data_IF_877519120940
#
_entry.id   IF_877519120940
#
_cell.length_a   1.000
_cell.length_b   1.000
_cell.length_c   1.000
_cell.angle_alpha   90.00
_cell.angle_beta   90.00
_cell.angle_gamma   90.00
#
_symmetry.space_group_name_H-M   'P 1'
#
loop_
_entity.id
_entity.type
_entity.pdbx_description
1 polymer ?
#
# COMPACT_ATOMS: atom_id res chain seq x y z
N UNK A 1 -11.92 -7.52 -6.86
CA UNK A 1 -12.42 -8.97 -5.94
C UNK A 1 -11.12 -9.00 -4.75
N UNK A 2 -11.05 -9.27 -3.43
CA UNK A 2 -10.25 -8.85 -2.22
C UNK A 2 -9.26 -10.44 -2.10
N UNK A 3 -7.92 -10.26 -2.01
CA UNK A 3 -6.98 -11.00 -2.56
C UNK A 3 -5.65 -10.76 -1.63
N UNK A 4 -5.17 -11.53 -0.79
CA UNK A 4 -3.48 -11.98 -0.13
C UNK A 4 -3.04 -11.73 -0.65
N UNK A 5 -1.88 -10.67 -0.75
CA UNK A 5 -0.96 -10.58 -1.77
C UNK A 5 0.52 -10.58 -0.76
N UNK A 6 1.53 -10.96 -1.70
CA UNK A 6 2.89 -11.41 -1.45
C UNK A 6 3.43 -9.92 -1.54
N UNK A 7 4.29 -9.12 -1.18
CA UNK A 7 5.19 -8.19 -2.23
C UNK A 7 6.58 -8.88 -1.72
N UNK A 8 7.13 -7.93 -3.53
CA UNK A 8 8.42 -8.44 -3.71
C UNK A 8 9.19 -7.26 -3.99
N UNK A 9 10.61 -7.03 -3.99
CA UNK A 9 10.61 -6.58 -4.21
C UNK A 9 10.62 -5.13 -5.58
N UNK A 10 11.11 -4.10 -5.87
CA UNK A 10 10.59 -3.10 -7.15
C UNK A 10 11.24 -3.82 -7.98
N UNK A 11 10.72 -3.87 -9.15
CA UNK A 11 11.29 -4.13 -10.42
C UNK A 11 12.24 -3.58 -10.82
N UNK A 12 13.86 -3.62 -11.21
CA UNK A 12 14.54 -2.72 -11.80
C UNK A 12 14.42 -1.80 -12.74
N UNK A 13 13.35 -1.90 -13.68
CA UNK A 13 12.91 -0.68 -14.93
C UNK A 13 11.75 0.13 -14.14
N UNK A 14 11.67 -0.06 -13.02
CA UNK A 14 10.27 1.23 -12.35
C UNK A 14 11.69 2.38 -11.83
N UNK A 15 11.68 3.27 -12.34
CA UNK A 15 12.50 4.79 -11.89
C UNK A 15 11.93 5.10 -11.06
N UNK A 16 12.27 5.15 -9.60
CA UNK A 16 12.15 5.82 -8.13
C UNK A 16 12.88 6.94 -7.82
N UNK A 17 14.07 7.56 -8.78
CA UNK A 17 15.46 8.10 -8.26
C UNK A 17 14.83 9.91 -8.29
N UNK A 18 13.08 10.18 -8.95
CA UNK A 18 12.81 11.81 -8.73
C UNK A 18 11.70 11.93 -7.74
N UNK A 19 11.05 10.69 -7.24
CA UNK A 19 10.81 10.79 -6.17
C UNK A 19 10.91 11.39 -4.67
N UNK A 20 10.12 12.36 -4.36
CA UNK A 20 10.50 12.20 -2.64
C UNK A 20 8.82 11.70 -2.39
N UNK A 21 9.56 10.31 -2.15
CA UNK A 21 8.56 9.20 -1.30
C UNK A 21 8.05 9.97 0.22
N UNK A 22 6.97 10.23 0.30
CA UNK A 22 6.55 10.94 1.48
C UNK A 22 5.87 9.87 2.44
N UNK A 23 6.51 9.94 3.90
CA UNK A 23 6.00 9.09 4.98
C UNK A 23 4.71 8.95 5.02
N UNK A 24 4.07 7.86 5.19
CA UNK A 24 2.67 7.79 5.71
C UNK A 24 1.96 7.94 4.69
N UNK A 25 2.39 8.77 2.90
CA UNK A 25 1.23 9.20 1.92
C UNK A 25 1.27 7.99 0.56
N UNK A 26 1.35 6.64 1.22
CA UNK A 26 1.07 5.31 0.26
C UNK A 26 0.44 5.54 -0.89
N UNK A 27 -0.67 6.28 -0.66
CA UNK A 27 -1.34 6.18 -1.76
C UNK A 27 -1.12 7.20 -2.74
N UNK A 28 -0.27 8.58 -2.55
CA UNK A 28 0.30 9.56 -3.39
C UNK A 28 1.73 8.80 -3.72
N UNK A 29 2.11 8.55 -3.44
CA UNK A 29 3.26 7.73 -3.15
C UNK A 29 3.58 6.68 -4.47
N UNK A 30 1.97 5.76 -4.51
CA UNK A 30 2.04 5.17 -5.95
C UNK A 30 1.30 5.01 -6.83
N UNK A 31 0.74 6.96 -6.74
CA UNK A 31 0.67 7.02 -8.00
C UNK A 31 1.60 8.14 -8.63
N UNK A 32 2.77 8.92 -7.81
CA UNK A 32 3.83 9.25 -8.02
C UNK A 32 4.45 7.95 -9.37
N UNK A 33 4.38 7.01 -8.80
CA UNK A 33 5.46 5.88 -9.05
C UNK A 33 5.01 5.71 -10.42
N UNK A 34 3.36 5.27 -10.58
CA UNK A 34 2.84 5.04 -11.72
C UNK A 34 3.09 6.50 -12.68
N UNK A 35 3.03 7.21 -12.31
CA UNK A 35 2.93 8.87 -13.13
C UNK A 35 4.45 8.65 -13.92
N UNK A 36 5.50 8.59 -13.02
CA UNK A 36 6.92 8.43 -13.42
C UNK A 36 7.27 7.77 -14.20
N UNK A 37 6.78 6.91 -14.61
CA UNK A 37 6.69 5.46 -14.88
C UNK A 37 5.46 4.77 -16.43
N UNK A 38 5.20 5.83 -17.02
CA UNK A 38 3.47 6.01 -17.96
C UNK A 38 4.20 4.83 -18.83
N UNK A 39 5.40 5.33 -19.23
CA UNK A 39 5.84 3.82 -20.29
C UNK A 39 5.48 2.35 -19.70
N UNK A 40 5.35 2.15 -18.85
CA UNK A 40 4.99 0.66 -17.84
C UNK A 40 3.98 0.85 -17.60
N UNK A 41 3.18 -0.46 -17.60
CA UNK A 41 1.71 -0.83 -17.56
C UNK A 41 1.42 -0.53 -16.14
N UNK A 42 1.86 -0.01 -15.23
CA UNK A 42 2.12 0.10 -13.68
C UNK A 42 0.79 0.35 -12.88
N UNK A 43 -0.03 -0.41 -12.72
CA UNK A 43 -1.48 -0.45 -11.14
C UNK A 43 -0.83 0.71 -9.84
N UNK A 44 -1.73 1.00 -9.37
CA UNK A 44 -1.98 1.33 -8.11
C UNK A 44 -3.20 0.73 -7.66
N UNK A 45 -2.44 0.00 -6.78
CA UNK A 45 -3.02 -1.17 -6.25
C UNK A 45 -3.93 -0.63 -4.76
N UNK A 46 -5.04 -0.21 -4.30
CA UNK A 46 -5.56 -0.03 -3.32
C UNK A 46 -5.90 -1.16 -2.31
N UNK A 47 -5.92 -0.81 -1.06
CA UNK A 47 -6.25 -2.29 -0.24
C UNK A 47 -6.25 -1.95 1.21
N UNK A 48 -5.37 -3.34 1.57
CA UNK A 48 -5.18 -3.12 3.54
C UNK A 48 -4.19 -3.88 3.57
N UNK A 49 -3.70 -2.97 4.59
CA UNK A 49 -2.71 -3.94 5.56
C UNK A 49 -3.03 -4.36 6.92
N UNK A 50 -2.81 -5.58 7.79
CA UNK A 50 -2.68 -5.93 8.72
C UNK A 50 -1.59 -6.23 9.16
N UNK A 51 -1.12 -5.57 9.97
CA UNK A 51 -0.18 -5.07 11.10
C UNK A 51 -0.14 -6.12 12.16
N UNK A 52 0.45 -6.94 12.92
CA UNK A 52 0.53 -8.00 13.90
C UNK A 52 1.35 -7.07 14.60
N UNK A 53 1.70 -7.16 15.79
CA UNK A 53 2.77 -6.27 16.55
C UNK A 53 3.11 -7.84 18.00
N UNK A 54 4.15 -8.14 18.24
CA UNK A 54 4.55 -9.13 19.17
C UNK A 54 3.65 -9.53 19.98
N UNK A 55 2.86 -9.46 20.68
CA UNK A 55 1.56 -9.68 21.11
C UNK A 55 0.49 -10.62 19.94
N UNK A 56 0.29 -10.82 18.81
CA UNK A 56 -0.44 -10.83 17.79
C UNK A 56 -1.44 -10.01 17.93
N UNK A 57 -1.26 -8.73 18.49
CA UNK A 57 -2.20 -7.33 18.12
C UNK A 57 -2.51 -7.16 16.76
N UNK A 58 -3.88 -7.14 16.02
CA UNK A 58 -4.12 -6.91 14.54
C UNK A 58 -4.08 -5.23 14.45
N UNK A 59 -4.11 -4.79 13.47
CA UNK A 59 -4.24 -3.66 13.26
C UNK A 59 -4.69 -3.53 11.71
N UNK A 60 -5.60 -3.35 11.31
CA UNK A 60 -5.93 -2.49 10.03
C UNK A 60 -5.84 -1.44 9.87
N UNK A 61 -5.10 -1.00 8.53
CA UNK A 61 -4.83 0.04 7.50
C UNK A 61 -5.08 0.18 6.15
N UNK A 62 -5.47 1.50 5.98
CA UNK A 62 -5.62 1.75 4.90
C UNK A 62 -4.30 1.77 3.88
N UNK A 63 -3.98 1.36 2.60
CA UNK A 63 -2.80 1.21 2.45
C UNK A 63 -2.66 1.30 0.52
N UNK A 64 -1.60 1.70 -0.04
CA UNK A 64 -1.32 1.46 -1.29
C UNK A 64 -0.35 0.98 -1.88
N UNK A 65 0.00 0.37 -2.68
CA UNK A 65 1.44 -0.08 -3.39
C UNK A 65 0.90 -0.19 -5.19
N UNK A 66 2.31 -0.85 -5.71
CA UNK A 66 2.00 -0.69 -7.32
C UNK A 66 2.12 -2.08 -7.70
N UNK A 67 1.73 -2.91 -8.57
CA UNK A 67 1.79 -3.84 -9.83
C UNK A 67 2.47 -3.45 -10.96
N UNK A 68 3.01 -4.57 -11.58
CA UNK A 68 3.62 -4.51 -12.64
C UNK A 68 3.62 -6.09 -12.89
N UNK A 69 2.92 -6.37 -13.79
CA UNK A 69 2.90 -7.79 -14.44
C UNK A 69 2.73 -9.11 -13.94
N UNK A 70 1.83 -8.69 -12.49
CA UNK A 70 1.55 -9.06 -11.16
C UNK A 70 2.78 -9.48 -9.99
N UNK A 71 3.77 -8.70 -10.33
CA UNK A 71 4.68 -8.08 -9.32
C UNK A 71 4.27 -7.13 -8.37
N UNK A 72 3.58 -7.20 -7.27
CA UNK A 72 3.20 -6.06 -6.67
C UNK A 72 4.57 -5.84 -5.71
N UNK A 73 5.20 -4.63 -5.31
CA UNK A 73 5.79 -3.76 -4.51
C UNK A 73 5.62 -2.43 -4.28
N UNK A 74 6.16 -2.28 -2.82
CA UNK A 74 5.91 -0.84 -2.43
C UNK A 74 6.87 -0.43 -1.84
N UNK A 75 6.97 0.83 -2.61
CA UNK A 75 8.20 1.70 -2.40
C UNK A 75 7.71 2.52 -1.30
N UNK A 76 6.65 2.78 -1.43
CA UNK A 76 6.91 3.38 0.61
C UNK A 76 7.07 3.00 1.60
N UNK A 77 7.24 1.28 1.99
CA UNK A 77 7.68 0.52 2.80
C UNK A 77 9.52 0.18 2.69
N UNK A 78 9.63 0.02 1.31
CA UNK A 78 11.19 -0.36 0.88
C UNK A 78 11.93 1.08 0.68
N UNK A 79 11.65 2.36 0.89
CA UNK A 79 12.34 3.48 0.84
C UNK A 79 12.20 3.86 2.34
N UNK A 80 11.61 3.45 3.23
CA UNK A 80 11.23 3.90 4.56
C UNK A 80 12.16 3.27 5.36
N UNK A 81 13.59 3.73 5.52
CA UNK A 81 14.92 2.87 6.32
C UNK A 81 13.96 3.05 7.91
N UNK A 82 13.16 3.82 7.91
CA UNK A 82 12.53 3.74 9.49
C UNK A 82 11.20 3.16 9.64
N UNK A 83 10.58 2.19 8.01
CA UNK A 83 10.25 1.12 8.33
C UNK A 83 10.37 0.16 9.39
N UNK A 84 11.48 -0.44 9.65
CA UNK A 84 12.28 -1.29 10.52
C UNK A 84 12.02 -0.23 12.45
N UNK A 85 12.01 1.06 11.80
CA UNK A 85 12.61 1.74 13.21
C UNK A 85 11.34 2.14 13.96
N UNK A 86 9.89 1.91 13.25
CA UNK A 86 8.60 2.48 13.43
C UNK A 86 8.00 1.19 14.17
N UNK A 87 8.91 0.15 13.75
CA UNK A 87 7.73 -1.15 14.28
C UNK A 87 9.46 -2.02 15.14
N UNK A 88 9.99 -1.77 16.27
CA UNK A 88 10.44 -1.99 16.73
C UNK A 88 9.30 -3.71 17.34
N UNK A 89 7.90 -3.38 17.50
CA UNK A 89 7.17 -4.20 17.97
C UNK A 89 6.45 -4.93 16.77
N UNK A 90 6.47 -4.72 15.39
CA UNK A 90 5.99 -5.52 14.64
C UNK A 90 6.39 -6.96 14.37
N UNK A 91 5.71 -7.66 14.63
CA UNK A 91 5.98 -9.32 13.83
C UNK A 91 5.49 -9.84 12.55
N UNK A 92 4.69 -9.28 11.84
CA UNK A 92 3.88 -9.44 10.53
C UNK A 92 3.47 -8.34 10.12
N UNK A 93 3.01 -8.45 8.72
CA UNK A 93 2.84 -7.44 8.13
C UNK A 93 2.22 -8.47 6.88
N UNK A 94 0.71 -8.35 7.10
CA UNK A 94 -0.24 -8.95 5.58
C UNK A 94 -0.91 -7.94 4.70
N UNK A 95 -1.11 -8.49 3.53
CA UNK A 95 -1.38 -7.26 2.53
C UNK A 95 -2.88 -7.95 2.13
N UNK A 96 -3.69 -7.12 1.64
CA UNK A 96 -4.70 -7.65 0.97
C UNK A 96 -5.34 -6.97 0.07
N UNK A 97 -4.98 -6.96 -1.55
CA UNK A 97 -5.72 -6.05 -2.81
C UNK A 97 -6.91 -6.29 -2.71
N UNK A 98 -7.61 -4.80 -2.97
CA UNK A 98 -9.20 -4.93 -3.17
C UNK A 98 -9.28 -4.32 -4.59
N UNK A 99 -8.78 -3.00 -5.11
CA UNK A 99 -8.95 -2.19 -6.19
C UNK A 99 -7.91 -1.94 -6.98
N UNK A 100 -7.32 -1.83 -8.12
CA UNK A 100 -6.47 -1.71 -9.27
C UNK A 100 -7.01 -0.80 -9.80
N UNK A 101 -6.16 0.58 -10.28
CA UNK A 101 -6.61 1.81 -10.88
C UNK A 101 -5.11 2.13 -11.59
N UNK A 102 -5.31 2.80 -12.66
CA UNK A 102 -4.43 3.20 -13.74
C UNK A 102 -4.00 4.79 -12.88
N UNK A 103 -2.67 5.50 -12.97
CA UNK A 103 -2.73 6.56 -12.70
C UNK A 103 -3.69 8.16 -13.22
N UNK A 104 -4.09 7.46 -14.80
CA UNK A 104 -5.03 8.21 -15.39
C UNK A 104 -5.89 8.73 -14.62
N UNK A 105 -6.91 7.95 -13.81
CA UNK A 105 -8.17 8.04 -13.11
C UNK A 105 -8.42 8.94 -12.20
N UNK A 106 -6.63 9.51 -11.43
CA UNK A 106 -6.70 10.51 -10.21
C UNK A 106 -5.97 11.97 -11.61
N UNK A 107 -7.37 12.64 -11.17
CA UNK A 107 -7.10 14.19 -11.82
C UNK A 107 -6.11 14.93 -11.45
N UNK A 108 -5.75 15.00 -10.13
CA UNK A 108 -4.89 15.84 -9.30
C UNK A 108 -4.37 15.13 -8.18
N UNK A 109 -2.95 15.14 -8.13
CA UNK A 109 -2.28 14.59 -6.86
C UNK A 109 -3.03 15.17 -5.43
N UNK A 110 -3.26 16.26 -5.51
CA UNK A 110 -3.58 16.96 -4.36
C UNK A 110 -4.91 16.73 -3.74
N UNK A 111 -5.81 15.89 -4.04
CA UNK A 111 -6.76 15.41 -4.03
C UNK A 111 -7.40 13.79 -4.10
N UNK A 112 -6.52 13.18 -3.61
CA UNK A 112 -6.04 11.62 -4.06
C UNK A 112 -6.69 10.86 -2.35
N UNK A 113 -7.61 10.43 -2.66
CA UNK A 113 -7.99 9.82 -1.36
C UNK A 113 -8.33 7.79 -2.04
N UNK A 114 -8.32 7.27 -0.92
CA UNK A 114 -8.73 6.12 -0.54
C UNK A 114 -10.42 5.57 -1.11
N UNK A 115 -10.66 4.44 -1.50
CA UNK A 115 -12.07 4.39 -2.31
C UNK A 115 -12.95 4.47 -1.33
N UNK A 116 -14.59 4.99 -1.06
CA UNK A 116 -14.93 3.77 0.09
C UNK A 116 -15.06 2.41 0.47
N UNK A 117 -14.93 1.66 -0.50
CA UNK A 117 -14.61 0.17 -0.52
C UNK A 117 -13.73 -0.28 0.48
N UNK A 118 -12.82 0.47 -0.08
CA UNK A 118 -10.98 0.27 1.29
C UNK A 118 -11.22 0.43 2.40
N UNK A 119 -11.63 1.75 2.69
CA UNK A 119 -12.37 2.39 4.12
C UNK A 119 -13.39 1.65 4.52
N UNK A 120 -14.32 0.90 4.10
CA UNK A 120 -15.17 0.21 4.44
C UNK A 120 -14.22 -0.97 4.89
N UNK A 121 -13.71 -1.43 4.27
CA UNK A 121 -12.99 -2.75 4.06
C UNK A 121 -12.26 -2.55 6.01
N UNK A 122 -11.35 -1.75 6.08
CA UNK A 122 -10.42 -1.59 7.24
C UNK A 122 -11.12 -1.07 7.98
N UNK A 123 -12.55 -0.44 8.35
CA UNK A 123 -13.66 -0.17 9.68
C UNK A 123 -13.87 -2.01 9.71
N UNK A 124 -14.33 -2.37 8.75
CA UNK A 124 -14.89 -3.94 9.30
C UNK A 124 -13.34 -4.69 9.93
N UNK A 125 -12.67 -4.41 9.50
CA UNK A 125 -11.53 -5.18 9.96
C UNK A 125 -11.17 -5.38 11.24
N UNK A 126 -10.78 -3.81 12.16
CA UNK A 126 -10.65 -3.57 12.95
C UNK A 126 -11.79 -3.58 13.79
N UNK A 127 -13.45 -3.82 13.44
CA UNK A 127 -14.46 -4.38 14.61
C UNK A 127 -14.47 -5.43 14.93
N UNK A 128 -13.45 -6.58 14.06
CA UNK A 128 -13.26 -7.94 14.26
C UNK A 128 -12.38 -8.11 14.73
N UNK A 129 -11.38 -7.26 14.78
CA UNK A 129 -10.32 -7.80 15.87
C UNK A 129 -10.93 -7.30 17.24
N UNK A 130 -11.37 -6.11 17.39
CA UNK A 130 -11.75 -5.96 18.63
C UNK A 130 -12.77 -6.67 19.35
N UNK A 131 -13.53 -7.72 18.50
CA UNK A 131 -14.56 -8.37 19.11
C UNK A 131 -13.80 -9.72 19.32
N UNK A 132 -12.64 -9.81 19.44
CA UNK A 132 -11.73 -10.93 19.32
C UNK A 132 -10.94 -10.56 20.64
N UNK A 133 -10.95 -9.79 21.43
CA UNK A 133 -9.89 -9.55 22.31
C UNK A 133 -11.24 -9.10 23.78
#
# INVERSE_FOLDING_TARGET
>A
MCKKIEISEKPDNVSIAALKITKNKCLLNSYFVAENNKNLNIDIVEGAIIIYDKNSNGTVLCHAWNCLDNIHFDVTIQTDNNYQNYHKDVSEIKYVSLEHHKHDIYKNANSIEFSDNTIAFVKGGNAMLEKKT
#
